data_IF_470778443328
#
_entry.id   IF_470778443328
#
_cell.length_a   1.000
_cell.length_b   1.000
_cell.length_c   1.000
_cell.angle_alpha   90.00
_cell.angle_beta   90.00
_cell.angle_gamma   90.00
#
_symmetry.space_group_name_H-M   'P 1'
#
loop_
_entity.id
_entity.type
_entity.pdbx_description
1 polymer ?
#
# COMPACT_ATOMS: atom_id res chain seq x y z
N UNK A 1 13.10 6.51 2.47
CA UNK A 1 13.52 6.98 3.88
C UNK A 1 12.96 8.50 4.54
N UNK A 2 13.67 9.46 3.53
CA UNK A 2 13.07 11.16 3.53
C UNK A 2 11.40 11.05 3.83
N UNK A 3 10.92 10.48 3.06
CA UNK A 3 9.37 10.33 3.13
C UNK A 3 9.18 10.28 4.64
N UNK A 4 9.68 8.88 5.25
CA UNK A 4 9.69 8.23 6.46
C UNK A 4 9.60 8.94 7.53
N UNK A 5 10.82 9.69 7.44
CA UNK A 5 11.08 10.75 8.39
C UNK A 5 10.65 12.12 8.58
N UNK A 6 10.15 12.67 7.32
CA UNK A 6 8.90 13.80 7.61
C UNK A 6 7.96 13.01 7.62
N UNK A 7 7.07 11.83 7.71
CA UNK A 7 5.73 11.73 8.19
C UNK A 7 6.41 11.12 9.53
N UNK A 8 7.21 10.56 10.29
CA UNK A 8 7.47 10.63 11.89
C UNK A 8 7.51 11.81 12.54
N UNK A 9 7.87 12.69 11.37
CA UNK A 9 8.45 14.49 12.29
C UNK A 9 6.84 14.76 12.11
N UNK A 10 5.79 14.43 11.37
CA UNK A 10 4.73 15.68 11.32
C UNK A 10 4.00 14.76 12.17
N UNK A 11 3.88 13.29 12.37
CA UNK A 11 3.18 12.42 13.36
C UNK A 11 3.45 12.77 15.26
N UNK A 12 4.87 13.35 14.99
CA UNK A 12 5.89 12.48 16.27
C UNK A 12 5.97 11.11 16.86
N UNK A 13 6.27 10.62 15.63
CA UNK A 13 6.42 9.08 16.17
C UNK A 13 8.04 9.09 16.09
N UNK A 14 8.63 8.04 17.04
CA UNK A 14 9.28 7.11 16.96
C UNK A 14 9.94 6.70 16.11
N UNK A 15 10.78 7.35 15.37
CA UNK A 15 11.85 7.12 14.17
C UNK A 15 13.76 7.29 14.30
N UNK A 16 13.81 6.28 15.11
CA UNK A 16 15.55 6.40 15.49
C UNK A 16 16.47 4.96 14.49
N UNK A 17 17.39 5.91 13.86
CA UNK A 17 18.07 4.71 13.15
C UNK A 17 19.54 4.95 13.76
N UNK A 18 19.59 4.22 14.87
CA UNK A 18 20.61 3.78 14.92
C UNK A 18 21.60 2.82 14.83
N UNK A 19 21.14 2.10 14.91
CA UNK A 19 22.03 0.49 14.21
C UNK A 19 21.14 -0.86 13.93
N UNK A 20 20.10 -0.74 13.98
CA UNK A 20 19.08 -2.17 13.23
C UNK A 20 18.09 -1.55 13.20
N UNK A 21 17.92 -1.36 11.36
CA UNK A 21 17.04 -0.81 10.85
C UNK A 21 15.69 -1.35 10.99
N UNK A 22 15.62 -2.75 11.01
CA UNK A 22 13.91 -3.54 11.35
C UNK A 22 13.58 -2.85 13.01
N UNK A 23 14.58 -2.75 14.13
CA UNK A 23 14.06 -2.28 14.69
C UNK A 23 13.64 -1.10 15.15
N UNK A 24 13.98 0.11 13.66
CA UNK A 24 13.51 1.68 14.19
C UNK A 24 12.13 1.17 13.02
N UNK A 25 12.11 0.52 12.52
CA UNK A 25 10.43 0.20 11.71
C UNK A 25 9.43 -0.20 13.04
N UNK A 26 9.75 -1.35 13.67
CA UNK A 26 9.02 -1.75 14.87
C UNK A 26 8.74 -0.91 15.92
N UNK A 27 9.81 0.14 16.19
CA UNK A 27 9.45 1.33 17.42
C UNK A 27 8.62 1.92 17.13
N UNK A 28 8.93 2.67 14.94
CA UNK A 28 8.01 3.61 14.56
C UNK A 28 6.69 3.16 14.54
N UNK A 29 6.18 1.82 14.03
CA UNK A 29 4.80 1.39 13.94
C UNK A 29 4.44 1.48 15.77
N UNK A 30 5.11 0.89 16.43
CA UNK A 30 4.53 0.50 18.16
C UNK A 30 4.29 2.25 18.39
N UNK A 31 4.81 3.68 17.83
CA UNK A 31 4.55 4.95 18.09
C UNK A 31 3.38 5.62 17.40
N UNK A 32 2.73 4.32 16.98
CA UNK A 32 1.57 4.69 16.15
C UNK A 32 0.39 5.28 17.18
N UNK A 33 -0.37 6.27 17.30
CA UNK A 33 -1.15 6.41 18.58
C UNK A 33 -2.41 5.72 18.49
N UNK A 34 -2.85 4.62 17.07
CA UNK A 34 -4.08 3.82 17.35
C UNK A 34 -4.53 3.31 16.14
N UNK A 35 -5.50 2.67 16.52
CA UNK A 35 -5.46 1.62 15.01
C UNK A 35 -6.10 2.47 13.68
N UNK A 36 -7.00 3.70 14.10
CA UNK A 36 -7.04 4.64 13.06
C UNK A 36 -5.88 4.96 12.24
N UNK A 37 -5.14 5.26 13.08
CA UNK A 37 -3.63 5.87 12.64
C UNK A 37 -2.81 5.00 11.50
N UNK A 38 -3.13 3.60 12.12
CA UNK A 38 -2.25 2.54 12.04
C UNK A 38 -2.87 2.22 10.20
N UNK A 39 -4.29 2.30 10.12
CA UNK A 39 -4.98 2.02 8.88
C UNK A 39 -4.52 2.76 7.59
N UNK A 40 -3.85 4.30 7.75
CA UNK A 40 -3.20 5.09 6.85
C UNK A 40 -1.98 4.89 7.17
N UNK A 41 -1.19 4.94 8.03
CA UNK A 41 0.21 5.42 8.03
C UNK A 41 1.05 4.10 7.54
N UNK A 42 0.24 2.48 7.79
CA UNK A 42 0.73 1.53 7.35
C UNK A 42 1.31 1.54 6.17
N UNK A 43 -0.12 1.83 5.74
CA UNK A 43 -0.03 1.98 4.10
C UNK A 43 0.84 2.35 3.73
N UNK A 44 1.78 4.23 4.02
CA UNK A 44 2.58 4.80 3.52
C UNK A 44 3.50 4.28 3.78
N UNK A 45 3.85 3.71 4.98
CA UNK A 45 5.03 2.53 5.42
C UNK A 45 5.70 2.18 3.99
N UNK A 46 4.74 1.31 3.99
CA UNK A 46 5.09 -0.34 3.25
C UNK A 46 4.84 0.57 1.50
N UNK A 47 4.57 1.16 1.05
CA UNK A 47 4.75 1.63 0.24
C UNK A 47 6.35 2.33 -0.41
N UNK A 48 6.82 3.12 1.02
CA UNK A 48 8.34 3.64 1.30
C UNK A 48 9.15 2.37 0.65
N UNK A 49 8.43 1.04 1.28
CA UNK A 49 9.93 -0.12 1.59
C UNK A 49 10.20 -0.86 0.12
N UNK A 50 11.10 -1.17 -0.20
CA UNK A 50 11.67 -2.16 -1.31
C UNK A 50 10.69 -3.71 -1.64
N UNK A 51 9.72 -3.74 -2.88
CA UNK A 51 9.44 -5.19 -3.24
C UNK A 51 10.48 -6.28 -2.97
N UNK A 52 10.01 -7.25 -2.46
CA UNK A 52 10.86 -8.50 -2.45
C UNK A 52 10.91 -8.57 -3.63
N UNK A 53 12.02 -9.68 -4.56
CA UNK A 53 11.65 -10.04 -5.38
C UNK A 53 13.37 -11.50 -5.31
N UNK A 54 13.07 -12.29 -6.39
CA UNK A 54 14.19 -13.81 -6.04
C UNK A 54 15.45 -13.07 -6.85
N UNK A 55 16.37 -13.51 -6.18
CA UNK A 55 17.60 -13.47 -6.81
C UNK A 55 18.85 -14.46 -6.29
N UNK A 56 19.48 -14.61 -7.62
CA UNK A 56 20.94 -16.00 -6.90
C UNK A 56 21.50 -14.94 -5.48
N UNK A 57 21.10 -14.29 -5.78
CA UNK A 57 22.53 -13.64 -4.42
C UNK A 57 21.30 -13.50 -3.10
N UNK A 58 21.74 -14.00 -2.31
CA UNK A 58 21.09 -13.53 -1.16
C UNK A 58 21.56 -12.63 0.07
N UNK A 59 20.44 -11.79 0.15
CA UNK A 59 20.99 -9.99 0.56
C UNK A 59 20.13 -9.97 1.63
N UNK A 60 19.51 -11.60 2.06
CA UNK A 60 18.77 -11.61 3.54
C UNK A 60 16.67 -10.87 3.10
N UNK A 61 16.27 -10.81 4.25
CA UNK A 61 14.53 -10.58 3.90
C UNK A 61 14.59 -9.39 5.05
N UNK A 62 14.07 -8.10 4.92
CA UNK A 62 14.05 -7.59 5.57
C UNK A 62 12.80 -7.38 6.27
N UNK A 63 11.71 -7.15 5.29
CA UNK A 63 10.62 -7.17 6.06
C UNK A 63 9.95 -8.56 7.04
N UNK A 64 11.09 -9.71 6.93
CA UNK A 64 11.07 -10.97 7.59
C UNK A 64 11.87 -10.65 8.87
N UNK A 65 12.88 -9.81 9.08
CA UNK A 65 13.97 -9.95 10.01
C UNK A 65 14.70 -11.23 9.86
N UNK A 66 15.07 -11.77 9.28
CA UNK A 66 15.54 -13.20 8.28
C UNK A 66 16.64 -13.09 7.34
N UNK A 67 18.28 -13.91 7.93
CA UNK A 67 19.38 -13.54 7.08
C UNK A 67 19.47 -14.63 6.00
N UNK A 68 18.71 -15.51 5.82
CA UNK A 68 19.11 -15.88 4.64
C UNK A 68 17.07 -16.78 4.45
N UNK A 69 16.64 -16.42 3.51
CA UNK A 69 15.28 -16.39 3.28
C UNK A 69 15.55 -16.80 1.81
N UNK A 70 14.22 -18.29 1.41
CA UNK A 70 13.97 -18.65 -0.25
C UNK A 70 12.54 -19.29 -0.19
N UNK A 71 11.90 -19.26 -0.90
CA UNK A 71 10.54 -19.93 -1.47
C UNK A 71 10.91 -21.37 -1.48
N UNK A 72 10.17 -22.54 -0.72
CA UNK A 72 10.15 -23.81 -0.61
C UNK A 72 8.87 -24.56 -0.88
N UNK A 73 7.61 -24.12 -0.30
CA UNK A 73 6.74 -24.93 0.07
C UNK A 73 5.17 -24.99 -0.77
N UNK A 74 5.81 -24.48 -1.98
CA UNK A 74 4.89 -24.01 -3.11
C UNK A 74 4.76 -24.63 -4.23
N UNK A 75 5.82 -25.36 -4.89
CA UNK A 75 6.48 -25.70 -6.07
C UNK A 75 5.22 -26.00 -7.06
N UNK A 76 4.02 -26.64 -6.76
CA UNK A 76 2.64 -26.04 -8.00
C UNK A 76 2.20 -25.34 -8.73
N UNK A 77 2.68 -23.67 -7.88
CA UNK A 77 2.12 -22.41 -8.11
C UNK A 77 3.16 -21.12 -8.43
N UNK A 78 4.50 -22.12 -7.75
CA UNK A 78 5.79 -20.64 -8.14
C UNK A 78 6.55 -21.59 -8.72
N UNK A 79 7.41 -21.19 -9.98
CA UNK A 79 8.54 -21.55 -10.74
C UNK A 79 9.66 -21.60 -9.46
N UNK A 80 10.45 -20.86 -8.72
CA UNK A 80 11.24 -20.80 -8.00
C UNK A 80 11.45 -21.95 -7.18
N UNK A 81 10.11 -21.77 -6.44
CA UNK A 81 9.86 -22.90 -5.39
C UNK A 81 10.40 -24.64 -6.39
N UNK A 82 9.59 -24.55 -7.38
CA UNK A 82 10.30 -26.03 -8.17
C UNK A 82 11.59 -26.10 -8.63
N UNK A 83 12.53 -25.05 -8.78
CA UNK A 83 13.42 -25.02 -9.57
C UNK A 83 14.70 -25.46 -8.26
N UNK A 84 14.25 -24.98 -6.74
CA UNK A 84 14.62 -25.33 -4.98
C UNK A 84 14.36 -26.61 -5.20
N UNK A 85 13.48 -27.33 -5.47
CA UNK A 85 13.02 -29.20 -5.36
C UNK A 85 13.96 -29.56 -5.91
N UNK A 86 14.22 -29.52 -7.07
CA UNK A 86 15.09 -29.87 -7.66
C UNK A 86 16.55 -29.52 -7.49
N UNK A 87 16.76 -28.70 -7.21
CA UNK A 87 18.40 -28.70 -6.84
C UNK A 87 18.69 -29.14 -5.13
N UNK A 88 17.83 -29.04 -4.40
CA UNK A 88 17.85 -30.11 -3.13
C UNK A 88 18.06 -31.40 -3.55
N UNK A 89 16.61 -31.72 -4.60
CA UNK A 89 17.16 -33.28 -4.90
C UNK A 89 18.70 -33.50 -5.41
N UNK A 90 19.10 -32.82 -6.81
CA UNK A 90 20.47 -33.04 -7.04
C UNK A 90 21.02 -33.01 -5.88
N UNK A 91 21.37 -32.35 -4.46
CA UNK A 91 22.29 -32.39 -4.00
C UNK A 91 22.15 -33.82 -2.54
N UNK A 92 20.95 -34.05 -2.41
CA UNK A 92 20.60 -35.33 -1.86
C UNK A 92 21.01 -36.38 -2.53
N UNK A 93 21.00 -36.60 -3.84
CA UNK A 93 21.17 -37.69 -4.71
C UNK A 93 21.85 -37.43 -5.19
N UNK A 94 23.39 -36.95 -5.14
CA UNK A 94 24.63 -36.10 -5.32
C UNK A 94 24.73 -36.06 -6.90
N UNK A 95 24.01 -35.85 -7.18
CA UNK A 95 23.80 -35.44 -8.83
C UNK A 95 24.66 -34.50 -9.51
N UNK A 96 24.72 -34.13 -10.86
CA UNK A 96 25.08 -32.96 -11.40
C UNK A 96 23.80 -31.92 -11.01
N UNK A 97 24.51 -31.00 -10.48
CA UNK A 97 23.23 -29.73 -10.78
C UNK A 97 22.21 -29.44 -12.31
N UNK A 98 21.24 -29.53 -11.62
CA UNK A 98 20.12 -29.40 -12.70
C UNK A 98 20.04 -28.15 -13.67
N UNK A 99 20.50 -27.09 -13.05
CA UNK A 99 20.57 -26.10 -13.61
C UNK A 99 22.06 -25.35 -13.10
N UNK A 100 22.64 -24.66 -14.29
CA UNK A 100 23.49 -23.38 -14.46
C UNK A 100 23.03 -22.06 -13.71
N UNK A 101 24.45 -21.58 -13.06
CA UNK A 101 23.94 -20.31 -12.72
C UNK A 101 23.03 -19.32 -13.03
N UNK A 102 23.51 -19.43 -14.40
CA UNK A 102 22.90 -18.46 -15.98
C UNK A 102 21.54 -18.52 -15.39
N UNK A 103 21.23 -19.89 -15.76
CA UNK A 103 19.75 -20.56 -16.15
C UNK A 103 18.95 -20.20 -14.83
N UNK A 104 20.10 -19.99 -13.37
CA UNK A 104 18.67 -20.07 -11.98
C UNK A 104 19.16 -18.00 -12.03
N UNK A 105 19.66 -17.60 -12.29
CA UNK A 105 19.80 -15.82 -12.85
C UNK A 105 18.17 -15.74 -13.83
N UNK A 106 18.27 -16.44 -14.86
CA UNK A 106 17.17 -15.95 -15.87
C UNK A 106 15.73 -16.58 -14.90
N UNK A 107 16.05 -17.87 -14.37
CA UNK A 107 14.32 -18.51 -13.54
C UNK A 107 14.20 -17.15 -12.56
N UNK A 108 14.91 -16.61 -12.00
CA UNK A 108 14.65 -16.07 -10.64
C UNK A 108 14.08 -14.50 -11.54
N UNK A 109 14.84 -13.84 -12.63
CA UNK A 109 14.50 -12.42 -13.32
C UNK A 109 12.72 -12.79 -13.75
N UNK A 110 12.60 -13.83 -14.54
CA UNK A 110 11.41 -14.13 -14.93
C UNK A 110 10.07 -14.61 -14.09
N UNK A 111 10.76 -15.16 -12.96
CA UNK A 111 9.69 -15.77 -11.87
C UNK A 111 9.25 -14.00 -10.87
N UNK A 112 10.38 -13.16 -10.82
CA UNK A 112 10.22 -11.77 -10.36
C UNK A 112 9.25 -11.03 -11.03
N UNK A 113 9.02 -11.02 -12.22
CA UNK A 113 8.89 -9.78 -13.41
C UNK A 113 7.50 -10.84 -13.87
N UNK A 114 7.14 -12.05 -13.52
CA UNK A 114 5.77 -12.59 -13.91
C UNK A 114 5.03 -12.27 -12.18
N UNK A 115 5.90 -12.53 -11.19
CA UNK A 115 5.02 -11.85 -10.09
C UNK A 115 4.33 -10.32 -9.76
N UNK A 116 5.13 -9.98 -10.37
CA UNK A 116 4.82 -8.02 -10.15
C UNK A 116 3.73 -8.41 -11.62
N UNK A 117 3.83 -8.51 -12.77
CA UNK A 117 2.60 -9.04 -13.62
C UNK A 117 1.52 -9.39 -13.34
N UNK A 118 1.59 -10.22 -12.23
CA UNK A 118 0.56 -11.02 -11.37
C UNK A 118 -0.48 -9.77 -11.05
N UNK A 119 0.42 -9.73 -9.60
CA UNK A 119 -0.35 -8.59 -8.84
C UNK A 119 -0.53 -7.44 -9.66
N UNK A 120 -0.08 -6.52 -10.78
CA UNK A 120 -0.73 -5.35 -11.45
C UNK A 120 -1.91 -6.11 -11.68
N UNK A 121 -1.96 -7.38 -12.63
CA UNK A 121 -3.56 -7.65 -13.16
C UNK A 121 -4.46 -7.65 -11.93
N UNK A 122 -4.11 -8.29 -11.21
CA UNK A 122 -5.01 -8.84 -9.70
C UNK A 122 -5.50 -7.36 -9.50
N UNK A 123 -4.66 -6.44 -8.88
CA UNK A 123 -4.96 -4.84 -8.80
C UNK A 123 -6.07 -4.40 -9.56
N UNK A 124 -5.56 -4.47 -11.01
CA UNK A 124 -6.46 -3.82 -11.99
C UNK A 124 -7.74 -4.45 -11.93
N UNK A 125 -8.43 -5.40 -11.98
CA UNK A 125 -9.20 -6.98 -11.89
C UNK A 125 -10.02 -6.25 -10.56
N UNK A 126 -9.55 -6.42 -9.22
CA UNK A 126 -10.34 -5.80 -8.07
C UNK A 126 -10.73 -4.12 -7.85
N UNK A 127 -9.84 -3.41 -9.12
CA UNK A 127 -10.39 -2.15 -8.76
C UNK A 127 -11.65 -1.89 -9.80
N UNK A 128 -11.13 -2.61 -11.04
CA UNK A 128 -12.64 -3.29 -11.83
C UNK A 128 -13.82 -3.21 -10.84
N UNK A 129 -13.59 -4.46 -10.81
CA UNK A 129 -14.75 -5.45 -9.59
C UNK A 129 -15.46 -4.30 -8.92
N UNK A 130 -14.60 -3.11 -7.94
CA UNK A 130 -14.81 -2.47 -6.96
C UNK A 130 -15.99 -1.01 -8.01
N UNK A 131 -15.28 -0.39 -8.97
CA UNK A 131 -16.05 -0.21 -9.70
C UNK A 131 -17.67 -0.18 -9.87
N UNK A 132 -17.70 -1.74 -10.71
CA UNK A 132 -19.03 -2.42 -10.84
C UNK A 132 -19.97 -2.32 -9.71
N UNK A 133 -19.48 -2.96 -8.73
CA UNK A 133 -19.82 -2.80 -7.91
C UNK A 133 -20.67 -1.85 -7.02
N UNK A 134 -19.61 -0.62 -7.33
CA UNK A 134 -20.25 0.92 -6.77
C UNK A 134 -21.13 1.44 -7.45
N UNK A 135 -21.18 1.20 -9.20
CA UNK A 135 -22.03 1.92 -9.94
C UNK A 135 -23.51 1.35 -9.90
N UNK A 136 -24.04 0.41 -8.94
CA UNK A 136 -25.20 0.09 -8.59
C UNK A 136 -25.35 0.75 -6.59
N UNK A 137 -24.47 1.51 -6.82
CA UNK A 137 -24.76 2.10 -5.24
C UNK A 137 -24.89 3.84 -5.22
N UNK A 138 -25.02 4.30 -6.85
CA UNK A 138 -24.78 5.51 -7.07
C UNK A 138 -26.15 6.47 -6.35
N UNK A 139 -26.05 7.51 -5.74
CA UNK A 139 -27.46 7.87 -4.33
C UNK A 139 -27.40 7.46 -3.52
N UNK A 140 -26.62 6.13 -3.40
CA UNK A 140 -26.63 5.77 -1.69
C UNK A 140 -25.57 7.12 -1.01
N UNK A 141 -25.73 6.77 0.88
CA UNK A 141 -24.45 7.50 1.84
C UNK A 141 -24.22 6.16 2.09
N UNK A 142 -23.05 6.77 2.24
CA UNK A 142 -22.11 6.47 3.31
C UNK A 142 -20.82 6.78 4.42
N UNK A 143 -20.83 6.18 5.45
CA UNK A 143 -19.58 6.49 6.44
C UNK A 143 -18.45 6.55 5.96
N UNK A 144 -17.35 7.63 6.07
CA UNK A 144 -16.10 6.90 5.37
C UNK A 144 -14.93 8.25 6.38
N UNK A 145 -13.32 7.36 5.95
CA UNK A 145 -12.55 8.40 6.68
C UNK A 145 -11.96 9.20 5.68
N UNK A 146 -11.42 10.39 5.90
CA UNK A 146 -10.40 11.25 5.07
C UNK A 146 -9.27 10.00 4.91
N UNK A 147 -8.32 9.80 3.81
CA UNK A 147 -7.02 9.04 3.68
C UNK A 147 -6.32 9.97 3.27
N UNK A 148 -6.55 10.98 2.46
CA UNK A 148 -5.54 11.66 1.68
C UNK A 148 -6.19 12.40 1.45
N UNK A 149 -5.52 14.04 1.63
CA UNK A 149 -5.89 15.06 1.05
C UNK A 149 -4.91 16.12 -0.20
N UNK A 150 -5.44 16.16 -1.01
CA UNK A 150 -4.03 16.68 -2.02
C UNK A 150 -4.88 18.36 -2.45
N UNK A 151 -4.28 19.42 -3.25
CA UNK A 151 -5.09 20.95 -3.62
C UNK A 151 -5.90 20.67 -4.01
N UNK A 152 -6.44 19.64 -4.90
CA UNK A 152 -7.85 19.79 -5.51
C UNK A 152 -8.60 18.49 -5.39
N UNK A 153 -8.04 17.88 -4.48
CA UNK A 153 -9.20 16.40 -4.45
C UNK A 153 -8.86 15.59 -2.79
N UNK A 154 -10.02 15.44 -2.27
CA UNK A 154 -9.53 14.65 -0.87
C UNK A 154 -10.20 13.24 -1.37
N UNK A 155 -9.27 12.74 -0.75
CA UNK A 155 -9.71 10.55 -0.92
C UNK A 155 -10.29 10.20 0.42
N UNK A 156 -11.23 9.64 0.34
CA UNK A 156 -12.33 8.97 1.75
C UNK A 156 -12.57 7.58 1.13
N UNK A 157 -11.65 6.59 2.09
CA UNK A 157 -12.14 5.25 2.53
C UNK A 157 -13.41 4.57 3.21
N UNK A 158 -14.70 4.61 2.25
CA UNK A 158 -15.77 3.90 2.78
C UNK A 158 -15.87 2.86 4.09
N UNK A 159 -16.00 3.05 5.39
CA UNK A 159 -16.12 2.59 6.29
C UNK A 159 -16.46 0.52 6.09
N UNK A 160 -17.61 0.55 5.33
CA UNK A 160 -17.86 -0.81 5.13
C UNK A 160 -17.80 -1.48 3.93
N UNK A 161 -17.27 -0.63 2.61
CA UNK A 161 -16.33 -1.52 1.60
C UNK A 161 -15.08 -1.36 1.62
N UNK A 162 -14.24 -1.77 1.13
CA UNK A 162 -12.63 -1.22 0.81
C UNK A 162 -12.37 -0.64 -0.41
N UNK A 163 -12.94 0.86 -0.28
CA UNK A 163 -13.38 1.17 -1.63
C UNK A 163 -13.25 2.82 -1.41
N UNK A 164 -12.31 2.99 -2.00
CA UNK A 164 -11.69 4.75 -1.93
C UNK A 164 -12.32 5.24 -3.10
N UNK A 165 -13.04 6.50 -2.68
CA UNK A 165 -14.20 7.28 -3.36
C UNK A 165 -13.17 9.05 -3.84
N UNK A 166 -13.51 9.58 -4.45
CA UNK A 166 -12.83 11.05 -4.77
C UNK A 166 -13.75 11.80 -4.54
N UNK A 167 -13.09 13.09 -3.40
CA UNK A 167 -14.11 14.48 -3.23
C UNK A 167 -13.93 15.08 -4.20
N UNK A 168 -14.01 15.88 -5.31
CA UNK A 168 -13.82 17.42 -5.85
C UNK A 168 -13.93 18.07 -5.03
N UNK A 169 -12.80 19.12 -4.50
CA UNK A 169 -13.29 20.34 -3.77
C UNK A 169 -13.61 21.37 -4.24
N UNK A 170 -14.09 21.52 -5.73
CA UNK A 170 -14.08 22.36 -6.43
C UNK A 170 -16.23 22.15 -6.57
N UNK A 171 -16.82 20.63 -6.08
CA UNK A 171 -17.65 20.37 -5.81
C UNK A 171 -18.44 20.62 -4.02
N UNK A 172 -17.63 20.91 -3.05
CA UNK A 172 -17.73 21.45 -1.83
C UNK A 172 -18.40 22.79 -2.25
N UNK A 173 -19.25 23.11 -2.10
CA UNK A 173 -20.11 24.56 -2.23
C UNK A 173 -20.48 25.31 -1.11
N UNK A 174 -20.52 24.68 0.08
CA UNK A 174 -20.38 25.19 1.54
C UNK A 174 -19.41 26.43 1.59
N UNK A 175 -18.44 26.28 1.42
CA UNK A 175 -17.18 27.30 1.19
C UNK A 175 -15.99 27.06 0.10
N UNK A 176 -14.98 28.43 0.01
CA UNK A 176 -14.03 28.20 -0.52
C UNK A 176 -12.92 27.43 0.40
N UNK A 177 -12.41 26.81 -0.13
CA UNK A 177 -10.88 25.56 0.82
C UNK A 177 -9.77 26.26 0.38
N UNK A 178 -8.86 26.29 1.06
CA UNK A 178 -7.67 26.71 1.29
C UNK A 178 -6.46 25.13 1.27
N UNK A 179 -6.10 24.38 0.72
CA UNK A 179 -5.01 23.39 0.94
C UNK A 179 -3.90 23.86 2.03
N UNK A 180 -3.67 23.78 2.97
CA UNK A 180 -2.29 24.13 3.86
C UNK A 180 -1.47 22.97 3.85
N UNK A 181 -0.55 22.99 2.91
CA UNK A 181 0.18 21.94 2.34
C UNK A 181 1.15 21.18 3.59
N UNK A 182 1.61 21.97 4.11
CA UNK A 182 2.28 21.46 5.64
C UNK A 182 1.70 20.89 6.72
N UNK A 183 0.76 21.42 6.81
CA UNK A 183 0.06 20.74 7.68
C UNK A 183 -1.04 19.53 7.33
N UNK A 184 -1.23 19.93 5.99
CA UNK A 184 -1.59 18.76 4.68
C UNK A 184 -3.55 19.27 5.44
N UNK A 185 -3.99 20.05 5.82
CA UNK A 185 -5.28 19.76 5.98
C UNK A 185 -6.11 21.31 5.00
N UNK A 186 -7.31 21.42 5.18
CA UNK A 186 -7.94 21.95 4.24
C UNK A 186 -8.89 22.57 4.86
N UNK A 187 -9.01 24.04 4.97
CA UNK A 187 -9.61 25.47 5.60
C UNK A 187 -10.27 25.70 4.89
N UNK A 188 -12.10 26.44 5.34
CA UNK A 188 -12.98 27.26 4.80
C UNK A 188 -12.55 28.61 4.83
N UNK A 189 -12.67 29.39 4.14
CA UNK A 189 -12.62 30.72 3.99
C UNK A 189 -13.23 31.40 4.75
N UNK A 190 -14.42 31.05 4.58
CA UNK A 190 -16.06 31.79 5.43
C UNK A 190 -16.68 31.00 7.18
N UNK A 191 -16.72 29.56 6.83
CA UNK A 191 -17.26 29.17 7.70
C UNK A 191 -15.95 28.58 8.59
N UNK A 192 -14.51 28.43 8.05
CA UNK A 192 -13.70 28.27 9.37
C UNK A 192 -13.84 26.41 9.56
N UNK A 193 -14.28 25.70 8.80
CA UNK A 193 -14.58 24.55 8.81
C UNK A 193 -13.42 23.57 8.79
N UNK A 194 -12.48 22.66 8.77
CA UNK A 194 -11.38 22.05 8.65
C UNK A 194 -12.00 20.78 8.75
N UNK A 195 -11.26 20.50 6.93
CA UNK A 195 -10.90 18.71 6.91
C UNK A 195 -9.50 17.87 7.22
N UNK A 196 -9.41 17.41 8.40
CA UNK A 196 -8.07 16.68 7.86
C UNK A 196 -8.27 14.97 7.73
N UNK A 197 -6.99 14.52 7.52
CA UNK A 197 -6.55 12.94 7.51
C UNK A 197 -7.17 12.33 8.63
N UNK A 198 -7.61 11.49 8.48
CA UNK A 198 -8.62 10.33 9.81
C UNK A 198 -9.99 11.19 10.08
N UNK A 199 -10.14 12.90 9.79
CA UNK A 199 -12.00 12.93 9.74
C UNK A 199 -12.87 11.70 9.27
N UNK A 200 -13.53 11.27 9.83
CA UNK A 200 -14.90 11.25 9.79
C UNK A 200 -15.89 11.76 9.24
N UNK A 201 -16.28 11.00 7.71
CA UNK A 201 -17.22 11.86 6.78
C UNK A 201 -18.68 11.24 6.53
N UNK A 202 -19.35 11.77 6.38
CA UNK A 202 -20.59 11.42 5.52
C UNK A 202 -20.57 11.90 4.30
N UNK A 203 -20.64 10.83 3.08
CA UNK A 203 -20.62 10.49 1.68
C UNK A 203 -21.85 10.41 0.92
N UNK A 204 -22.19 10.87 -0.33
CA UNK A 204 -23.04 10.16 -1.58
C UNK A 204 -22.08 9.92 -2.33
N UNK A 205 -22.45 8.83 -3.08
CA UNK A 205 -22.06 8.11 -4.25
C UNK A 205 -22.47 9.04 -5.06
N UNK A 206 -21.82 9.88 -6.12
CA UNK A 206 -22.49 10.84 -7.03
C UNK A 206 -22.27 9.99 -8.37
N UNK A 207 -20.91 9.85 -8.97
CA UNK A 207 -20.79 9.15 -10.06
C UNK A 207 -19.52 7.91 -9.60
N UNK A 208 -19.88 6.98 -10.60
CA UNK A 208 -18.87 5.74 -11.06
C UNK A 208 -18.18 5.61 -12.43
N UNK A 209 -17.02 6.17 -12.22
CA UNK A 209 -16.90 6.09 -14.12
C UNK A 209 -15.46 5.55 -14.16
N UNK A 210 -14.12 6.39 -14.22
CA UNK A 210 -12.81 5.53 -13.97
C UNK A 210 -12.60 5.72 -12.61
N UNK A 211 -12.86 6.55 -11.31
CA UNK A 211 -13.21 6.27 -10.36
C UNK A 211 -14.36 6.16 -9.84
N UNK A 212 -14.26 6.05 -7.93
CA UNK A 212 -15.54 6.51 -7.65
C UNK A 212 -15.50 8.16 -7.08
N UNK A 213 -16.67 8.67 -7.35
CA UNK A 213 -16.88 9.91 -7.38
C UNK A 213 -17.74 10.18 -5.89
N UNK A 214 -17.04 10.81 -5.01
CA UNK A 214 -18.24 11.37 -3.69
C UNK A 214 -18.59 12.48 -3.98
N UNK A 215 -19.52 12.98 -2.83
CA UNK A 215 -19.95 14.24 -2.42
C UNK A 215 -20.01 14.19 -0.84
N UNK A 216 -19.53 14.96 -0.17
CA UNK A 216 -19.63 15.61 1.43
C UNK A 216 -21.26 15.61 1.59
N UNK A 217 -21.63 15.26 2.63
CA UNK A 217 -23.18 15.67 2.78
C UNK A 217 -22.87 16.19 4.33
#
# INVERSE_FOLDING_TARGET
MENIRRLAEKYHLKFNIKNNLNKAFQDLLASIPGDEYHHILDRFILRNLKKARYDIKNKGHFGLAIKKYTHFTSPIRRLCDLAIHRQVKDFIEKRQSSFSRKELAKIAEIASEKEQLADEVERETEFRNKLLFMKKKIGEEFSGIIISIKSSVMIVELNKYPVSGIVELTMLKDDYYEFWEREGILIGKRNHKIFKVLDKVKVMVTRVTNDVYLQVI
#
